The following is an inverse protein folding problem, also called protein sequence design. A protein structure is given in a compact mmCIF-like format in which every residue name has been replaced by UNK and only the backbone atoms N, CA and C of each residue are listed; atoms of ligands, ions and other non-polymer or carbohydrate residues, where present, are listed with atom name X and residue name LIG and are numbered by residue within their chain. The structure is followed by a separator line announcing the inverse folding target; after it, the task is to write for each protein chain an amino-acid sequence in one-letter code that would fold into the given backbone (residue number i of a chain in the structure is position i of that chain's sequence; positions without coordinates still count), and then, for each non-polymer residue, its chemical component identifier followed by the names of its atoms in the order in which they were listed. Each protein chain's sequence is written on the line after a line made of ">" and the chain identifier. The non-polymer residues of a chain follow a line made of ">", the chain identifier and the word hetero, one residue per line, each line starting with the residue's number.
data_IF_525312538828
#
_entry.id   IF_525312538828
#
_cell.length_a   1.000
_cell.length_b   1.000
_cell.length_c   1.000
_cell.angle_alpha   90.00
_cell.angle_beta   90.00
_cell.angle_gamma   90.00
#
_symmetry.space_group_name_H-M   'P 1'
#
loop_
_entity.id
_entity.type
_entity.pdbx_description
1 polymer ?
#
# COMPACT_ATOMS: atom_id res chain seq x y z
N UNK A 1 6.56 -55.10 43.94
CA UNK A 1 7.42 -54.51 44.81
C UNK A 1 7.86 -53.21 44.38
N UNK A 2 7.35 -51.89 45.74
CA UNK A 2 7.47 -50.64 45.62
C UNK A 2 9.04 -50.03 44.90
N UNK A 3 8.82 -49.19 44.00
CA UNK A 3 9.75 -47.89 44.39
C UNK A 3 9.23 -46.51 43.40
N UNK A 4 8.82 -45.89 44.06
CA UNK A 4 8.51 -44.25 43.79
C UNK A 4 10.19 -43.86 43.54
N UNK A 5 9.36 -42.85 42.47
CA UNK A 5 10.90 -42.12 42.18
C UNK A 5 10.56 -41.08 41.50
N UNK A 6 11.08 -40.36 41.67
CA UNK A 6 10.21 -38.51 42.09
C UNK A 6 10.84 -37.75 40.56
N UNK A 7 9.55 -36.75 40.52
CA UNK A 7 9.44 -35.57 40.03
C UNK A 7 10.80 -34.80 39.62
N UNK A 8 10.81 -34.48 37.96
CA UNK A 8 11.28 -33.39 37.22
C UNK A 8 10.41 -32.43 36.27
N UNK A 9 9.30 -31.62 36.61
CA UNK A 9 8.81 -31.47 35.08
C UNK A 9 10.00 -29.83 35.18
N UNK A 10 10.37 -30.39 33.42
CA UNK A 10 11.40 -29.41 32.82
C UNK A 10 9.81 -28.78 32.28
N UNK A 11 9.48 -27.63 32.91
CA UNK A 11 8.89 -26.51 32.53
C UNK A 11 9.92 -25.94 31.33
N UNK A 12 9.90 -26.37 30.12
CA UNK A 12 10.28 -25.23 28.69
C UNK A 12 9.42 -24.30 28.17
N UNK A 13 9.46 -23.08 29.15
CA UNK A 13 8.78 -21.77 28.92
C UNK A 13 9.90 -21.35 27.60
N UNK A 14 8.56 -21.21 26.21
CA UNK A 14 9.28 -20.77 25.47
C UNK A 14 9.06 -19.22 25.09
N UNK A 15 9.87 -18.21 25.53
CA UNK A 15 10.05 -17.11 25.46
C UNK A 15 10.29 -16.65 23.72
N UNK A 16 8.80 -16.35 23.67
CA UNK A 16 8.32 -15.35 22.55
C UNK A 16 8.50 -14.00 22.67
N UNK A 17 9.33 -13.62 22.53
CA UNK A 17 9.98 -12.13 22.44
C UNK A 17 9.19 -11.31 21.14
N UNK A 18 7.66 -11.15 21.74
CA UNK A 18 6.94 -10.45 20.92
C UNK A 18 8.36 -8.66 20.32
N UNK A 19 8.65 -8.73 19.09
CA UNK A 19 8.39 -7.58 18.75
C UNK A 19 7.89 -6.25 19.26
N UNK A 20 7.87 -5.81 20.29
CA UNK A 20 7.05 -5.01 20.75
C UNK A 20 8.05 -4.11 20.17
N UNK A 21 7.51 -2.80 19.85
CA UNK A 21 8.42 -1.48 19.33
C UNK A 21 8.99 -0.95 20.52
N UNK A 22 9.41 -0.37 20.32
CA UNK A 22 10.11 0.45 21.44
C UNK A 22 11.21 1.14 20.55
N UNK A 23 10.87 2.58 19.54
CA UNK A 23 11.22 3.30 19.05
C UNK A 23 12.23 3.93 20.33
N UNK A 24 13.24 3.91 20.78
CA UNK A 24 14.40 4.81 21.85
C UNK A 24 15.43 4.79 21.01
N UNK A 25 15.86 5.74 20.49
CA UNK A 25 17.52 6.06 19.79
C UNK A 25 17.98 6.92 21.16
N UNK A 26 18.65 5.55 21.46
CA UNK A 26 19.77 5.95 22.47
C UNK A 26 20.85 5.87 21.76
N UNK A 27 21.47 7.49 21.45
CA UNK A 27 22.76 7.51 20.16
C UNK A 27 23.46 8.48 21.11
N UNK A 28 24.74 8.02 21.55
CA UNK A 28 25.91 8.07 21.99
C UNK A 28 27.40 7.99 20.80
N UNK A 29 27.74 9.03 20.33
CA UNK A 29 29.19 8.90 19.76
C UNK A 29 29.14 8.23 18.51
N UNK A 30 29.04 8.85 17.39
CA UNK A 30 30.07 9.91 16.61
C UNK A 30 29.88 10.75 14.91
N UNK A 31 29.53 11.49 14.91
CA UNK A 31 29.96 12.66 14.20
C UNK A 31 29.02 12.50 12.51
N UNK A 32 28.38 13.95 12.94
CA UNK A 32 27.77 14.42 11.98
C UNK A 32 27.42 14.38 10.58
N UNK A 33 26.00 14.73 10.14
CA UNK A 33 25.59 15.26 8.36
C UNK A 33 24.38 15.15 8.67
N UNK A 34 24.01 16.29 8.24
CA UNK A 34 22.58 16.66 8.04
C UNK A 34 21.29 16.83 8.24
N UNK A 35 21.18 17.92 8.94
CA UNK A 35 19.92 18.81 8.57
C UNK A 35 18.48 18.34 8.07
N UNK A 36 17.38 18.37 8.98
CA UNK A 36 15.62 18.84 8.53
C UNK A 36 15.23 19.33 9.40
N UNK A 37 14.45 20.73 9.49
CA UNK A 37 13.70 20.91 10.78
C UNK A 37 12.44 20.27 10.44
N UNK A 38 12.10 20.40 11.70
CA UNK A 38 10.93 19.76 12.60
C UNK A 38 10.30 21.00 12.80
N UNK A 39 8.84 21.42 11.93
CA UNK A 39 8.27 22.68 11.98
C UNK A 39 6.58 21.85 12.10
N UNK A 40 5.75 22.26 12.88
CA UNK A 40 4.33 22.50 13.16
C UNK A 40 3.94 21.99 14.64
N UNK A 41 4.05 23.54 15.47
CA UNK A 41 2.72 24.13 15.09
C UNK A 41 1.71 23.84 16.42
N UNK A 42 1.65 24.28 18.03
CA UNK A 42 0.64 24.20 18.58
C UNK A 42 -0.60 25.20 18.22
N UNK A 43 -1.62 24.63 18.86
CA UNK A 43 -3.40 24.59 18.85
C UNK A 43 -3.20 26.44 19.62
N UNK A 44 -3.71 27.53 19.44
CA UNK A 44 -4.10 28.75 19.62
C UNK A 44 -5.04 29.17 19.49
N UNK A 45 -6.29 28.95 20.13
CA UNK A 45 -7.33 29.96 20.36
C UNK A 45 -7.53 31.27 19.75
N UNK A 46 -8.98 31.00 18.75
CA UNK A 46 -9.39 33.40 18.81
C UNK A 46 -11.09 32.63 19.12
N UNK A 47 -11.02 33.36 20.08
CA UNK A 47 -11.54 34.16 20.25
C UNK A 47 -13.63 34.73 19.51
N UNK A 48 -14.38 34.50 20.42
CA UNK A 48 -15.67 34.98 20.17
C UNK A 48 -16.21 36.63 19.85
N UNK A 49 -16.87 36.74 19.13
CA UNK A 49 -17.03 37.83 18.82
C UNK A 49 -18.53 37.88 18.38
N UNK A 50 -19.38 39.09 18.82
CA UNK A 50 -20.48 39.56 18.93
C UNK A 50 -21.47 39.68 18.01
N UNK A 51 -22.58 39.64 17.56
CA UNK A 51 -23.62 39.86 16.32
C UNK A 51 -23.85 41.11 15.92
N UNK A 52 -23.11 41.89 14.75
CA UNK A 52 -23.32 43.66 14.93
C UNK A 52 -24.38 43.49 13.82
N UNK A 53 -25.62 44.06 14.47
CA UNK A 53 -27.04 44.19 13.42
C UNK A 53 -26.94 45.50 12.09
N UNK A 54 -26.61 45.64 11.22
CA UNK A 54 -26.74 47.13 10.33
C UNK A 54 -27.56 46.39 9.00
N UNK A 55 -28.62 47.01 8.98
CA UNK A 55 -29.76 47.26 8.05
C UNK A 55 -29.11 48.03 6.85
N UNK A 56 -28.98 47.32 5.47
CA UNK A 56 -28.62 48.25 4.38
C UNK A 56 -29.97 48.04 3.29
N UNK A 57 -31.12 48.84 3.45
CA UNK A 57 -31.96 49.06 2.58
C UNK A 57 -31.38 49.94 1.61
N UNK A 58 -31.77 49.87 0.12
CA UNK A 58 -31.25 50.75 -1.17
C UNK A 58 -30.25 51.00 -1.71
N UNK A 59 -29.63 50.85 -2.81
CA UNK A 59 -30.50 51.80 -3.68
C UNK A 59 -30.22 50.76 -5.40
N UNK A 60 -31.33 50.82 -6.50
CA UNK A 60 -30.38 50.34 -7.59
C UNK A 60 -29.62 51.13 -8.55
N UNK A 61 -28.40 50.65 -9.03
CA UNK A 61 -27.78 51.52 -9.78
C UNK A 61 -27.76 50.24 -11.15
N UNK A 62 -27.65 50.46 -12.35
CA UNK A 62 -28.01 49.19 -13.62
C UNK A 62 -26.67 50.29 -14.19
N UNK A 63 -25.57 49.55 -14.26
CA UNK A 63 -24.36 49.97 -15.09
C UNK A 63 -24.49 48.91 -16.12
N UNK A 64 -24.13 48.78 -17.73
CA UNK A 64 -24.60 48.20 -18.29
C UNK A 64 -22.86 47.60 -18.35
N UNK A 65 -22.84 45.92 -17.57
CA UNK A 65 -21.74 45.29 -17.64
C UNK A 65 -21.67 44.65 -19.25
N UNK A 66 -20.49 44.24 -19.37
CA UNK A 66 -19.76 44.15 -20.94
C UNK A 66 -19.83 43.01 -20.88
N UNK A 67 -19.89 42.51 -22.73
CA UNK A 67 -19.84 41.84 -23.10
C UNK A 67 -19.77 40.15 -22.04
N UNK A 68 -20.52 39.34 -21.99
CA UNK A 68 -19.96 37.98 -20.74
C UNK A 68 -20.01 37.07 -21.80
N UNK A 69 -18.18 37.38 -22.25
CA UNK A 69 -17.84 35.89 -22.38
C UNK A 69 -18.26 34.64 -21.90
N UNK A 70 -19.00 33.82 -22.63
CA UNK A 70 -19.82 32.83 -21.28
C UNK A 70 -18.90 32.01 -20.92
N UNK A 71 -18.87 32.36 -19.31
CA UNK A 71 -18.55 31.34 -18.00
C UNK A 71 -18.46 29.96 -17.94
N UNK A 72 -18.00 28.90 -18.12
CA UNK A 72 -18.39 27.33 -17.98
C UNK A 72 -19.48 27.63 -16.56
N UNK A 73 -20.32 27.40 -16.92
CA UNK A 73 -21.60 27.17 -16.25
C UNK A 73 -21.65 25.57 -15.14
N UNK A 74 -21.76 25.40 -13.99
CA UNK A 74 -21.72 24.68 -12.99
C UNK A 74 -23.01 23.71 -13.16
N UNK A 75 -22.86 22.63 -13.86
CA UNK A 75 -24.03 21.85 -14.44
C UNK A 75 -24.13 20.58 -13.30
N UNK A 76 -25.49 20.06 -13.33
CA UNK A 76 -25.75 18.74 -12.23
C UNK A 76 -24.92 17.56 -13.03
N UNK A 77 -24.88 16.83 -11.56
CA UNK A 77 -24.47 15.26 -12.24
C UNK A 77 -25.46 14.69 -12.80
N UNK A 78 -24.99 14.33 -13.87
CA UNK A 78 -25.73 13.16 -14.77
C UNK A 78 -25.85 12.05 -14.07
N UNK A 79 -26.14 11.15 -14.11
CA UNK A 79 -26.88 9.55 -13.99
C UNK A 79 -25.67 8.71 -14.95
N UNK A 80 -24.98 7.88 -14.58
CA UNK A 80 -24.26 7.05 -15.26
C UNK A 80 -25.06 5.90 -15.56
N UNK A 81 -25.00 5.24 -16.77
CA UNK A 81 -26.02 4.24 -17.11
C UNK A 81 -25.10 2.68 -17.14
N UNK A 82 -24.00 2.93 -17.49
CA UNK A 82 -22.90 1.93 -17.36
C UNK A 82 -21.20 1.98 -17.27
N UNK A 83 -20.86 1.62 -16.47
CA UNK A 83 -19.54 1.70 -16.21
C UNK A 83 -18.98 0.91 -17.76
N UNK A 84 -18.08 1.94 -18.10
CA UNK A 84 -16.80 1.19 -19.25
C UNK A 84 -16.28 -0.12 -19.20
N UNK A 85 -16.05 -1.09 -19.33
CA UNK A 85 -15.26 -1.96 -19.56
C UNK A 85 -13.98 -1.68 -20.16
N UNK A 86 -12.96 -1.79 -18.64
CA UNK A 86 -11.78 -1.73 -18.73
C UNK A 86 -11.07 -3.13 -19.67
N UNK A 87 -10.15 -2.78 -20.31
CA UNK A 87 -9.52 -3.96 -20.76
C UNK A 87 -8.43 -4.15 -20.14
N UNK A 88 -7.90 -5.42 -20.08
CA UNK A 88 -6.88 -5.61 -18.97
C UNK A 88 -5.53 -4.15 -18.91
N UNK A 89 -4.92 -3.92 -17.57
CA UNK A 89 -3.67 -2.96 -17.85
C UNK A 89 -2.27 -3.85 -18.48
N UNK A 90 -2.80 -5.39 -18.87
CA UNK A 90 -1.34 -5.85 -18.73
C UNK A 90 -1.57 -6.16 -20.62
N UNK A 91 -0.27 -6.68 -20.77
CA UNK A 91 0.39 -7.26 -22.50
C UNK A 91 -0.01 -8.35 -22.20
N UNK A 92 -0.45 -9.30 -23.45
CA UNK A 92 -0.88 -10.81 -23.52
C UNK A 92 0.48 -11.86 -23.13
N UNK A 93 1.75 -10.93 -22.83
CA UNK A 93 2.78 -11.95 -22.25
C UNK A 93 2.23 -11.74 -20.77
N UNK A 94 2.25 -10.94 -20.12
CA UNK A 94 1.96 -10.52 -19.08
C UNK A 94 0.82 -11.14 -18.42
N UNK A 95 -0.36 -11.26 -19.36
CA UNK A 95 -1.75 -11.89 -18.69
C UNK A 95 -1.35 -13.62 -18.94
N UNK A 96 -0.54 -14.17 -19.84
CA UNK A 96 -0.09 -15.30 -19.84
C UNK A 96 0.62 -15.72 -18.60
N UNK A 97 1.73 -15.07 -18.16
CA UNK A 97 2.47 -15.17 -16.80
C UNK A 97 1.20 -15.64 -16.03
N UNK A 98 0.45 -14.39 -15.62
CA UNK A 98 0.38 -14.31 -14.28
C UNK A 98 -0.95 -15.72 -14.46
N UNK A 99 -1.48 -15.90 -15.68
CA UNK A 99 -2.49 -17.59 -15.85
C UNK A 99 -1.64 -18.03 -15.18
N UNK A 100 -0.38 -18.33 -15.89
CA UNK A 100 0.37 -19.74 -15.31
C UNK A 100 0.63 -19.81 -13.81
N UNK A 101 1.04 -18.35 -13.41
CA UNK A 101 0.48 -18.70 -11.77
C UNK A 101 -0.59 -18.79 -11.26
N UNK A 102 -1.57 -18.21 -11.89
CA UNK A 102 -3.16 -18.41 -11.17
C UNK A 102 -3.33 -20.13 -11.14
N UNK A 103 -2.70 -20.73 -12.14
CA UNK A 103 -2.98 -22.12 -13.17
C UNK A 103 -2.27 -23.02 -11.82
N UNK A 104 -1.01 -22.76 -11.45
CA UNK A 104 -0.31 -23.46 -10.31
C UNK A 104 -0.67 -23.17 -9.00
N UNK A 105 -1.94 -22.46 -8.69
CA UNK A 105 -2.29 -22.54 -7.10
C UNK A 105 -2.40 -21.05 -6.22
N UNK A 106 -1.73 -20.04 -7.16
CA UNK A 106 -1.04 -18.33 -6.52
C UNK A 106 -2.55 -17.77 -6.61
N UNK A 107 -2.70 -17.33 -5.94
CA UNK A 107 -3.92 -16.47 -5.97
C UNK A 107 -3.30 -14.89 -6.35
N UNK A 108 -3.48 -14.54 -7.30
CA UNK A 108 -3.11 -13.34 -8.42
C UNK A 108 -3.77 -11.86 -7.88
N UNK A 109 -5.15 -12.29 -7.23
CA UNK A 109 -5.99 -11.07 -7.19
C UNK A 109 -5.87 -9.96 -6.29
N UNK A 110 -5.34 -8.90 -6.81
CA UNK A 110 -4.87 -7.40 -6.33
C UNK A 110 -3.33 -7.75 -6.05
N UNK A 111 -2.31 -8.46 -6.48
CA UNK A 111 -1.12 -8.32 -6.80
C UNK A 111 -0.72 -8.80 -7.34
N UNK A 112 -1.28 -8.39 -9.06
CA UNK A 112 -0.77 -8.43 -10.72
C UNK A 112 0.81 -7.99 -11.03
N UNK A 113 0.04 -6.14 -10.97
CA UNK A 113 1.09 -5.10 -10.69
C UNK A 113 2.52 -5.73 -9.88
N UNK A 114 2.21 -6.11 -8.93
CA UNK A 114 3.62 -6.64 -8.25
C UNK A 114 4.33 -7.91 -8.94
N UNK A 115 2.99 -8.93 -9.16
CA UNK A 115 4.02 -9.87 -9.68
C UNK A 115 4.33 -9.87 -11.12
N UNK A 116 4.53 -8.80 -11.71
CA UNK A 116 4.44 -8.56 -13.37
C UNK A 116 5.90 -8.14 -12.84
N UNK A 117 6.23 -6.90 -11.99
CA UNK A 117 7.11 -6.16 -11.80
C UNK A 117 8.25 -7.11 -11.20
N UNK A 118 8.00 -7.60 -10.10
CA UNK A 118 8.71 -9.11 -9.97
C UNK A 118 9.38 -9.61 -11.03
N UNK A 119 8.45 -10.41 -11.95
CA UNK A 119 8.90 -11.39 -13.15
C UNK A 119 9.74 -10.19 -14.20
N UNK A 120 9.37 -9.43 -14.14
CA UNK A 120 10.14 -8.16 -14.84
C UNK A 120 11.91 -8.59 -14.22
N UNK A 121 12.60 -8.34 -12.91
CA UNK A 121 13.44 -8.61 -12.51
C UNK A 121 14.23 -9.94 -11.96
N UNK A 122 13.70 -10.72 -12.82
CA UNK A 122 14.09 -12.20 -12.87
C UNK A 122 14.99 -12.30 -14.18
N UNK A 123 14.52 -11.26 -15.28
CA UNK A 123 15.11 -11.52 -16.84
C UNK A 123 16.51 -10.64 -16.61
N UNK A 124 16.85 -9.61 -14.97
CA UNK A 124 18.57 -9.39 -15.36
C UNK A 124 19.24 -10.11 -13.59
N UNK A 125 18.45 -11.35 -13.96
CA UNK A 125 18.86 -12.42 -13.08
C UNK A 125 19.06 -11.83 -11.46
N UNK A 126 18.10 -11.01 -11.08
CA UNK A 126 17.47 -10.29 -9.54
C UNK A 126 16.75 -11.53 -9.37
N UNK A 127 17.26 -12.43 -8.32
CA UNK A 127 16.25 -13.03 -7.84
C UNK A 127 16.22 -12.77 -6.21
N UNK A 128 16.75 -11.66 -5.40
CA UNK A 128 16.85 -11.08 -4.24
C UNK A 128 15.11 -11.04 -3.99
N UNK A 129 14.32 -9.90 -5.05
CA UNK A 129 13.37 -9.31 -5.23
C UNK A 129 12.23 -10.19 -5.20
N UNK A 130 12.46 -10.96 -5.97
CA UNK A 130 11.45 -12.61 -6.35
C UNK A 130 11.47 -13.44 -4.98
N UNK A 131 12.75 -13.08 -4.23
CA UNK A 131 12.24 -14.39 -2.92
C UNK A 131 11.71 -13.44 -2.07
N UNK A 132 11.71 -12.22 -1.96
CA UNK A 132 11.16 -11.59 -0.80
C UNK A 132 9.76 -11.60 -1.09
N UNK A 133 9.12 -11.44 -2.10
CA UNK A 133 8.15 -11.42 -2.72
C UNK A 133 7.70 -12.92 -2.55
N UNK A 134 8.31 -13.82 -2.80
CA UNK A 134 7.63 -15.44 -2.66
C UNK A 134 7.32 -15.19 -1.06
N UNK A 135 8.32 -15.31 -0.25
CA UNK A 135 7.94 -15.43 0.97
C UNK A 135 6.69 -14.18 1.77
N UNK A 136 6.79 -13.41 1.08
CA UNK A 136 5.35 -12.35 1.16
C UNK A 136 4.48 -12.95 1.23
N UNK A 137 4.17 -13.80 -0.15
CA UNK A 137 2.62 -13.98 -0.66
C UNK A 137 2.46 -15.24 0.16
N UNK A 138 3.27 -16.33 0.69
CA UNK A 138 3.41 -17.58 1.47
C UNK A 138 2.88 -17.10 2.59
N UNK A 139 3.33 -15.54 3.23
CA UNK A 139 3.34 -14.83 4.42
C UNK A 139 1.69 -14.91 4.14
N UNK A 140 1.17 -14.23 3.43
CA UNK A 140 -0.20 -13.71 3.29
C UNK A 140 -0.88 -15.03 3.16
N UNK A 141 -0.73 -16.10 3.17
CA UNK A 141 -2.15 -17.21 2.19
C UNK A 141 -2.47 -17.16 1.02
N UNK A 142 -1.76 -16.70 0.05
CA UNK A 142 -1.99 -16.89 -1.27
C UNK A 142 -1.88 -17.77 -2.42
N UNK A 143 -1.02 -18.64 -1.55
CA UNK A 143 -0.84 -20.31 -1.70
C UNK A 143 -0.20 -20.85 -0.77
N UNK A 144 -0.10 -22.25 -0.83
CA UNK A 144 0.13 -23.29 -0.30
C UNK A 144 1.30 -24.25 -0.47
N UNK A 145 1.99 -22.99 -1.62
CA UNK A 145 3.70 -23.66 -1.69
C UNK A 145 4.33 -23.10 -0.53
N UNK A 146 5.67 -23.62 -0.32
CA UNK A 146 6.51 -23.12 -0.13
C UNK A 146 7.31 -21.73 -0.39
N UNK A 147 8.27 -20.66 -0.08
CA UNK A 147 8.65 -19.71 -0.54
C UNK A 147 9.27 -19.98 -1.33
N UNK A 148 10.51 -20.86 -1.44
CA UNK A 148 11.44 -21.47 -2.46
C UNK A 148 11.24 -22.10 -3.49
N UNK A 149 9.95 -23.09 -3.37
CA UNK A 149 8.87 -23.51 -4.75
C UNK A 149 8.33 -22.18 -5.28
N UNK A 150 7.56 -21.32 -4.21
CA UNK A 150 7.03 -19.90 -4.85
C UNK A 150 7.89 -19.15 -6.08
N UNK A 151 9.01 -19.14 -5.58
CA UNK A 151 10.11 -18.18 -5.86
C UNK A 151 10.87 -19.07 -6.93
N UNK A 152 10.65 -20.66 -7.14
CA UNK A 152 11.43 -20.96 -8.42
C UNK A 152 10.13 -20.68 -9.63
N UNK A 153 8.91 -21.18 -9.37
CA UNK A 153 7.82 -20.98 -10.54
C UNK A 153 7.88 -19.67 -10.24
N UNK A 154 7.81 -18.65 -9.93
CA UNK A 154 7.63 -17.20 -10.80
C UNK A 154 9.24 -17.00 -11.62
N UNK A 155 9.95 -17.51 -11.29
CA UNK A 155 11.36 -17.13 -11.70
C UNK A 155 11.39 -17.78 -13.09
N UNK A 156 10.64 -19.52 -12.91
CA UNK A 156 10.27 -20.53 -14.32
C UNK A 156 9.31 -19.34 -15.21
N UNK A 157 8.62 -19.25 -14.85
CA UNK A 157 7.04 -18.26 -15.76
C UNK A 157 7.61 -17.10 -16.26
N UNK A 158 8.07 -16.03 -15.64
CA UNK A 158 8.92 -15.19 -15.95
C UNK A 158 9.71 -15.30 -17.14
N UNK A 159 11.03 -16.16 -16.98
CA UNK A 159 11.87 -16.63 -18.02
C UNK A 159 11.23 -17.23 -19.13
N UNK A 160 9.62 -18.01 -19.27
CA UNK A 160 9.24 -18.06 -20.12
C UNK A 160 8.17 -17.30 -21.00
N UNK A 161 7.99 -16.30 -20.20
CA UNK A 161 7.19 -15.38 -20.90
C UNK A 161 6.78 -13.63 -21.11
N UNK A 162 8.23 -13.14 -20.15
CA UNK A 162 8.67 -12.08 -19.93
C UNK A 162 10.09 -11.53 -20.40
N UNK A 163 10.71 -12.38 -20.42
CA UNK A 163 12.37 -12.12 -20.62
C UNK A 163 12.62 -11.71 -22.47
#
# INVERSE_FOLDING_TARGET
>A
MRRLGALCLATLTLSLAACSGSTTVDGEDAKASASAEQSSSAPAESSTAAPGTTRSEATSSKAPAAQSGSRPEDQPAQEVTSVPQQASGFTAQEETYLEQLRQNGLNVEGVEDQLTATGRTVCSDDTVTRDAVAGQLVAQRRTDMDPAALGTLIADTARANLC
#
